data_IF_152449642301
#
_entry.id   IF_152449642301
#
_cell.length_a   1.000
_cell.length_b   1.000
_cell.length_c   1.000
_cell.angle_alpha   90.00
_cell.angle_beta   90.00
_cell.angle_gamma   90.00
#
_symmetry.space_group_name_H-M   'P 1'
#
loop_
_entity.id
_entity.type
_entity.pdbx_description
1 polymer ?
#
# COMPACT_ATOMS: atom_id res chain seq x y z
N UNK A 1 51.49 0.07 8.33
CA UNK A 1 50.19 0.38 8.75
C UNK A 1 49.64 1.01 9.15
N UNK A 2 49.55 2.25 8.32
CA UNK A 2 49.09 3.98 8.59
C UNK A 2 47.77 4.10 7.31
N UNK A 3 47.51 3.19 6.74
CA UNK A 3 46.60 3.38 5.33
C UNK A 3 45.07 3.36 5.84
N UNK A 4 44.69 2.28 7.01
CA UNK A 4 43.81 1.66 7.31
C UNK A 4 43.12 2.56 8.41
N UNK A 5 43.85 3.55 9.10
CA UNK A 5 43.46 4.82 9.98
C UNK A 5 42.86 5.95 9.75
N UNK A 6 43.44 6.22 8.44
CA UNK A 6 43.33 7.53 7.15
C UNK A 6 41.50 6.97 6.97
N UNK A 7 41.32 5.99 6.00
CA UNK A 7 40.21 5.41 5.50
C UNK A 7 39.01 5.35 6.85
N UNK A 8 39.28 5.02 7.60
CA UNK A 8 38.44 5.32 8.90
C UNK A 8 37.60 6.30 8.95
N UNK A 9 38.58 7.44 9.07
CA UNK A 9 38.54 8.60 9.95
C UNK A 9 37.97 9.78 8.92
N UNK A 10 38.10 9.26 6.94
CA UNK A 10 37.30 9.67 6.28
C UNK A 10 36.04 9.38 5.48
N UNK A 11 36.07 7.83 6.03
CA UNK A 11 34.62 7.81 6.63
C UNK A 11 33.41 7.91 7.22
N UNK A 12 33.98 8.16 9.01
CA UNK A 12 33.56 8.49 9.96
C UNK A 12 32.87 10.12 9.90
N UNK A 13 34.01 11.01 9.05
CA UNK A 13 33.72 12.33 8.51
C UNK A 13 32.42 12.61 7.66
N UNK A 14 32.64 11.52 6.66
CA UNK A 14 31.44 11.49 5.94
C UNK A 14 29.46 11.19 6.38
N UNK A 15 29.96 10.43 7.14
CA UNK A 15 28.87 9.63 7.71
C UNK A 15 27.98 10.65 8.33
N UNK A 16 29.46 11.57 9.29
CA UNK A 16 28.89 12.04 10.41
C UNK A 16 28.08 13.95 9.57
N UNK A 17 28.99 13.91 8.43
CA UNK A 17 28.50 15.08 7.67
C UNK A 17 27.24 14.70 7.10
N UNK A 18 26.96 13.68 6.87
CA UNK A 18 25.72 13.40 5.92
C UNK A 18 24.55 13.47 7.08
N UNK A 19 25.17 13.17 8.34
CA UNK A 19 23.89 13.10 9.45
C UNK A 19 23.97 14.25 9.93
N UNK A 20 24.59 14.89 10.26
CA UNK A 20 24.39 16.59 10.61
C UNK A 20 24.01 17.67 10.11
N UNK A 21 24.52 17.26 8.81
CA UNK A 21 24.24 18.57 7.50
C UNK A 21 22.79 18.65 6.65
N UNK A 22 22.83 17.52 6.33
CA UNK A 22 21.44 17.06 5.56
C UNK A 22 20.07 17.66 6.34
N UNK A 23 20.08 17.33 7.26
CA UNK A 23 18.54 17.27 8.07
C UNK A 23 18.51 19.37 8.15
N UNK A 24 19.19 20.01 7.68
CA UNK A 24 19.36 21.79 7.71
C UNK A 24 19.25 22.13 6.40
N UNK A 25 19.27 21.20 5.50
CA UNK A 25 18.92 21.79 3.90
C UNK A 25 17.90 21.03 2.99
N UNK A 26 16.96 20.47 3.86
CA UNK A 26 15.66 20.23 3.16
C UNK A 26 14.55 21.08 2.87
N UNK A 27 14.08 22.36 2.00
CA UNK A 27 13.19 23.07 2.27
C UNK A 27 11.86 22.25 1.94
N UNK A 28 11.25 21.96 3.09
CA UNK A 28 9.74 21.59 2.99
C UNK A 28 8.66 21.05 1.87
N UNK A 29 9.27 22.08 0.71
CA UNK A 29 8.46 21.72 -0.44
C UNK A 29 8.82 20.44 -0.84
N UNK A 30 10.28 19.74 -0.72
CA UNK A 30 10.83 18.81 -1.24
C UNK A 30 9.91 17.23 -1.01
N UNK A 31 10.01 17.71 0.51
CA UNK A 31 9.67 16.61 1.48
C UNK A 31 8.51 15.86 1.19
N UNK A 32 7.12 16.43 0.23
CA UNK A 32 6.19 16.37 0.22
C UNK A 32 6.25 15.54 -1.50
N UNK A 33 6.94 16.01 -2.36
CA UNK A 33 7.40 15.05 -3.59
C UNK A 33 7.78 13.52 -2.98
N UNK A 34 9.48 13.48 -2.43
CA UNK A 34 9.62 12.13 -2.01
C UNK A 34 8.65 11.19 -0.99
N UNK A 35 7.62 11.85 -0.29
CA UNK A 35 6.96 11.14 0.78
C UNK A 35 5.78 10.77 -0.54
N UNK A 36 4.98 11.70 -1.51
CA UNK A 36 4.49 10.71 -2.59
C UNK A 36 4.85 9.87 -3.48
N UNK A 37 6.08 9.97 -3.84
CA UNK A 37 6.82 9.36 -4.93
C UNK A 37 7.33 7.75 -3.59
N UNK A 38 7.12 7.39 -2.35
CA UNK A 38 7.34 6.59 -1.57
C UNK A 38 5.98 5.57 -1.29
N UNK A 39 4.85 6.93 -1.77
CA UNK A 39 3.82 6.00 -1.49
C UNK A 39 2.85 5.81 -2.91
N UNK A 40 3.39 6.38 -3.53
CA UNK A 40 3.18 5.78 -5.20
C UNK A 40 3.86 4.43 -5.57
N UNK A 41 5.13 4.48 -5.16
CA UNK A 41 5.89 2.95 -5.05
C UNK A 41 5.45 1.66 -3.86
N UNK A 42 5.10 2.31 -3.16
CA UNK A 42 4.50 1.28 -1.69
C UNK A 42 2.82 0.52 -2.36
N UNK A 43 1.95 1.07 -3.26
CA UNK A 43 0.67 -0.15 -3.46
C UNK A 43 1.58 -0.76 -4.75
N UNK A 44 2.28 -0.64 -5.64
CA UNK A 44 2.81 -1.26 -6.26
C UNK A 44 4.07 -2.59 -5.79
N UNK A 45 4.32 -2.31 -4.51
CA UNK A 45 5.61 -2.89 -3.78
C UNK A 45 4.28 -3.53 -2.56
N UNK A 46 3.14 -3.46 -2.08
CA UNK A 46 2.22 -3.95 -2.10
C UNK A 46 1.68 -5.29 -2.45
N UNK A 47 0.96 -5.36 -3.64
CA UNK A 47 0.99 -6.08 -4.87
C UNK A 47 1.86 -7.21 -5.21
N UNK A 48 3.37 -6.61 -5.23
CA UNK A 48 4.29 -7.22 -5.42
C UNK A 48 4.98 -8.67 -4.22
N UNK A 49 4.52 -8.02 -2.73
CA UNK A 49 4.85 -8.87 -1.97
C UNK A 49 3.65 -9.41 -1.21
N UNK A 50 2.70 -9.91 -1.63
CA UNK A 50 1.60 -10.83 -1.54
C UNK A 50 0.40 -10.33 -0.34
N UNK A 51 0.79 -9.24 -0.20
CA UNK A 51 0.33 -8.51 0.77
C UNK A 51 -1.57 -8.07 0.31
N UNK A 52 -2.56 -8.48 1.19
CA UNK A 52 -3.38 -8.02 0.64
C UNK A 52 -3.70 -6.09 0.84
N UNK A 53 -4.73 -5.58 -0.35
CA UNK A 53 -4.67 -4.39 0.12
C UNK A 53 -6.26 -4.33 1.04
N UNK A 54 -6.04 -3.09 1.50
CA UNK A 54 -6.60 -3.05 2.79
C UNK A 54 -7.84 -2.12 2.49
N UNK A 55 -9.23 -2.51 2.74
CA UNK A 55 -10.29 -2.09 1.89
C UNK A 55 -10.54 -0.05 2.44
N UNK A 56 -10.20 -0.32 3.46
CA UNK A 56 -10.50 0.86 4.62
C UNK A 56 -9.26 1.86 3.74
N UNK A 57 -8.01 1.65 3.25
CA UNK A 57 -7.21 2.84 2.50
C UNK A 57 -7.46 3.00 1.32
N UNK A 58 -7.86 1.73 0.96
CA UNK A 58 -7.76 1.93 -0.71
C UNK A 58 -8.44 3.13 -1.20
N UNK A 59 -7.69 3.28 -2.22
CA UNK A 59 -8.09 4.32 -3.28
C UNK A 59 -8.67 3.21 -4.49
N UNK A 60 -9.17 3.90 -5.72
CA UNK A 60 -9.27 3.75 -6.82
C UNK A 60 -8.18 2.97 -7.74
N UNK A 61 -6.92 4.06 -7.37
CA UNK A 61 -5.85 3.67 -8.12
C UNK A 61 -5.83 2.10 -7.45
N UNK A 62 -5.37 1.93 -6.37
CA UNK A 62 -5.36 0.36 -5.27
C UNK A 62 -5.98 -0.76 -5.84
N UNK A 63 -7.30 0.14 -5.91
CA UNK A 63 -8.31 -1.41 -6.54
C UNK A 63 -8.30 -1.79 -8.10
N UNK A 64 -7.72 -0.66 -9.19
CA UNK A 64 -7.82 -1.06 -10.23
C UNK A 64 -6.12 -2.14 -10.42
N UNK A 65 -5.18 -1.84 -9.94
CA UNK A 65 -4.02 -2.62 -9.95
C UNK A 65 -4.46 -4.23 -9.58
N UNK A 66 -5.40 -4.41 -8.90
CA UNK A 66 -5.73 -5.95 -8.48
C UNK A 66 -6.53 -6.41 -9.51
N UNK A 67 -5.83 -7.89 -9.95
CA UNK A 67 -6.06 -8.43 -11.21
C UNK A 67 -7.60 -8.93 -11.42
N UNK A 68 -8.38 -8.44 -12.00
CA UNK A 68 -9.85 -8.91 -12.30
C UNK A 68 -10.62 -7.63 -12.04
N UNK A 69 -10.15 -6.54 -11.24
CA UNK A 69 -10.97 -5.53 -11.05
C UNK A 69 -10.64 -4.50 -12.17
N UNK A 70 -12.07 -4.06 -13.11
CA UNK A 70 -12.09 -2.92 -13.49
C UNK A 70 -12.52 -1.86 -13.28
N UNK A 71 -12.38 -0.55 -13.83
CA UNK A 71 -12.69 0.30 -13.46
C UNK A 71 -14.20 0.66 -13.29
N UNK A 72 -15.10 0.20 -13.58
CA UNK A 72 -16.28 -0.05 -13.53
C UNK A 72 -16.58 -1.07 -12.34
N UNK A 73 -15.84 -1.63 -11.64
CA UNK A 73 -16.08 -2.12 -10.47
C UNK A 73 -15.35 -2.41 -9.34
N UNK A 74 -14.01 -1.67 -9.27
CA UNK A 74 -13.48 -0.46 -8.53
C UNK A 74 -14.48 0.37 -8.03
N UNK A 75 -14.94 1.33 -9.08
CA UNK A 75 -16.32 2.11 -8.91
C UNK A 75 -17.48 1.80 -7.59
N UNK A 76 -17.97 0.87 -8.11
CA UNK A 76 -18.67 0.05 -7.24
C UNK A 76 -17.88 -0.78 -6.02
N UNK A 77 -17.07 -1.12 -5.86
CA UNK A 77 -16.67 -1.25 -4.70
C UNK A 77 -16.53 -0.58 -3.92
N UNK A 78 -15.96 1.17 -4.45
CA UNK A 78 -15.95 2.10 -3.38
C UNK A 78 -17.29 2.70 -3.17
N UNK A 79 -18.26 2.54 -4.14
CA UNK A 79 -19.45 3.41 -3.94
C UNK A 79 -20.04 1.97 -2.74
N UNK A 80 -19.63 1.16 -2.14
CA UNK A 80 -20.02 0.26 -1.23
C UNK A 80 -19.09 -0.05 0.08
N UNK A 81 -17.64 0.50 -0.47
CA UNK A 81 -16.80 0.11 0.72
C UNK A 81 -17.47 0.10 2.13
N UNK A 82 -18.37 0.93 2.56
CA UNK A 82 -18.35 0.81 4.21
C UNK A 82 -19.85 -0.25 4.29
N UNK A 83 -20.16 -0.72 3.54
CA UNK A 83 -21.04 -1.86 3.44
C UNK A 83 -20.37 -3.33 3.88
N UNK A 84 -19.26 -3.52 3.06
CA UNK A 84 -18.27 -4.32 2.50
C UNK A 84 -17.61 -4.20 3.77
N UNK A 85 -17.21 -3.56 4.36
CA UNK A 85 -16.17 -3.13 5.73
C UNK A 85 -17.08 -3.81 6.51
N UNK A 86 -18.55 -3.20 7.33
CA UNK A 86 -19.12 -4.00 8.27
C UNK A 86 -19.87 -4.74 7.82
N UNK A 87 -19.66 -5.41 6.59
CA UNK A 87 -20.15 -6.55 6.63
C UNK A 87 -19.10 -7.99 6.90
N UNK A 88 -18.07 -7.06 6.08
CA UNK A 88 -16.53 -8.20 6.62
C UNK A 88 -16.10 -8.44 7.99
N UNK A 89 -16.18 -7.41 8.85
CA UNK A 89 -17.07 -7.70 10.41
C UNK A 89 -17.60 -8.57 11.11
N UNK A 90 -18.75 -8.61 10.37
CA UNK A 90 -19.85 -9.62 11.01
C UNK A 90 -19.49 -11.02 10.24
N UNK A 91 -18.63 -11.41 9.06
CA UNK A 91 -18.99 -12.73 8.92
C UNK A 91 -17.88 -13.37 9.30
N UNK A 92 -18.21 -14.99 9.98
CA UNK A 92 -16.80 -15.82 10.00
C UNK A 92 -15.55 -14.97 9.18
N UNK A 93 -14.55 -15.59 9.17
CA UNK A 93 -13.12 -15.50 8.92
C UNK A 93 -13.41 -16.49 7.45
N UNK A 94 -14.13 -17.81 7.22
CA UNK A 94 -13.96 -18.37 5.85
C UNK A 94 -15.14 -17.82 5.04
N UNK A 95 -16.25 -16.69 5.71
CA UNK A 95 -17.28 -16.30 4.91
C UNK A 95 -17.47 -14.54 4.19
N UNK A 96 -15.83 -14.19 4.87
CA UNK A 96 -15.40 -12.69 4.53
C UNK A 96 -15.84 -12.36 3.07
N UNK A 97 -15.39 -13.15 2.10
CA UNK A 97 -15.63 -12.89 1.02
C UNK A 97 -16.76 -12.60 0.25
N UNK A 98 -18.35 -13.58 0.92
CA UNK A 98 -19.58 -12.70 0.54
C UNK A 98 -20.00 -11.48 0.56
N UNK A 99 -18.84 -10.73 1.83
CA UNK A 99 -19.27 -9.13 1.53
C UNK A 99 -19.23 -8.44 0.09
N UNK A 100 -18.18 -9.12 -0.53
CA UNK A 100 -18.10 -8.66 -2.07
C UNK A 100 -19.40 -8.55 -2.88
N UNK A 101 -20.11 -10.26 -2.47
CA UNK A 101 -21.11 -10.66 -3.22
C UNK A 101 -22.40 -9.68 -3.20
N UNK A 102 -22.33 -8.40 -2.37
CA UNK A 102 -23.32 -7.19 -2.49
C UNK A 102 -23.20 -6.02 -3.65
N UNK A 103 -22.35 -6.16 -4.48
CA UNK A 103 -21.87 -6.14 -5.71
C UNK A 103 -22.14 -6.26 -6.62
N UNK A 104 -23.17 -5.72 -7.36
CA UNK A 104 -23.66 -5.93 -8.73
C UNK A 104 -23.11 -7.07 -9.92
N UNK A 105 -22.78 -7.31 -9.99
CA UNK A 105 -21.84 -8.48 -11.05
C UNK A 105 -20.75 -9.24 -10.47
N UNK A 106 -20.76 -9.12 -8.90
CA UNK A 106 -19.74 -10.18 -8.61
C UNK A 106 -20.22 -11.07 -7.62
N UNK A 107 -20.22 -12.59 -8.49
CA UNK A 107 -20.46 -13.54 -7.91
C UNK A 107 -19.59 -14.27 -7.10
N UNK A 108 -20.17 -15.74 -6.12
CA UNK A 108 -19.39 -15.90 -5.33
C UNK A 108 -17.75 -16.50 -5.68
N UNK A 109 -17.75 -16.51 -6.72
CA UNK A 109 -16.51 -17.11 -7.22
C UNK A 109 -15.24 -15.74 -7.43
N UNK A 110 -15.82 -14.28 -7.66
CA UNK A 110 -15.33 -13.49 -8.35
C UNK A 110 -14.88 -13.38 -6.45
N UNK A 111 -16.08 -12.94 -5.87
CA UNK A 111 -15.57 -12.73 -4.34
C UNK A 111 -14.68 -13.20 -3.45
N UNK A 112 -14.36 -14.51 -3.69
CA UNK A 112 -13.34 -15.58 -3.46
C UNK A 112 -12.22 -14.91 -3.76
N UNK A 113 -12.13 -14.38 -5.19
CA UNK A 113 -10.68 -13.81 -5.69
C UNK A 113 -10.35 -13.00 -5.24
N UNK A 114 -11.36 -11.83 -4.86
CA UNK A 114 -11.03 -10.69 -4.30
C UNK A 114 -10.55 -10.86 -3.04
N UNK A 115 -11.13 -11.49 -2.63
CA UNK A 115 -10.83 -11.89 -1.11
C UNK A 115 -9.72 -12.39 -0.60
N UNK A 116 -8.59 -13.59 -1.88
CA UNK A 116 -7.71 -13.31 -1.48
C UNK A 116 -6.76 -12.09 -2.05
N UNK A 117 -7.16 -11.15 -2.18
CA UNK A 117 -6.17 -9.85 -2.83
C UNK A 117 -6.46 -8.81 -2.27
N UNK A 118 -8.02 -9.16 -1.53
CA UNK A 118 -8.44 -7.25 -1.02
C UNK A 118 -9.08 -8.21 0.64
N UNK A 119 -8.49 -7.09 1.77
CA UNK A 119 -8.92 -7.44 3.06
C UNK A 119 -9.85 -6.81 3.78
N UNK A 120 -11.52 -7.18 3.36
CA UNK A 120 -12.40 -5.68 4.00
C UNK A 120 -12.40 -5.63 5.24
N UNK A 121 -11.62 -5.56 6.09
CA UNK A 121 -11.27 -5.28 7.39
C UNK A 121 -10.33 -3.99 7.59
#
# INVERSE_FOLDING_TARGET
MKIGLLYLHIVLLCVFIISNVVPAFMPSELSLDLQYFFSLNDSESRLATDRKVLLHKADMYELELVSGISDSTAEKILAKKDEIIRDGYRYDLEKKHLAFTKIKGIGAKKAEKFYELIDPR
#
